data_IF_228748488070
#
_entry.id   IF_228748488070
#
_cell.length_a   1.000
_cell.length_b   1.000
_cell.length_c   1.000
_cell.angle_alpha   90.00
_cell.angle_beta   90.00
_cell.angle_gamma   90.00
#
_symmetry.space_group_name_H-M   'P 1'
#
loop_
_entity.id
_entity.type
_entity.pdbx_description
1 polymer ?
#
# COMPACT_ATOMS: atom_id res chain seq x y z
N UNK A 1 12.09 12.05 8.69
CA UNK A 1 11.08 11.22 8.16
C UNK A 1 9.91 12.26 7.03
N UNK A 2 10.09 11.92 6.06
CA UNK A 2 9.56 12.52 4.33
C UNK A 2 8.26 12.22 4.57
N UNK A 3 7.28 13.61 4.59
CA UNK A 3 5.49 14.16 4.69
C UNK A 3 5.61 13.35 3.45
N UNK A 4 4.89 12.22 3.06
CA UNK A 4 4.13 11.73 2.12
C UNK A 4 3.08 12.16 1.43
N UNK A 5 2.76 13.23 2.64
CA UNK A 5 1.14 14.49 1.95
C UNK A 5 1.57 14.94 0.79
N UNK A 6 2.62 14.97 0.45
CA UNK A 6 2.85 15.94 -1.21
C UNK A 6 3.96 15.15 -2.65
N UNK A 7 3.91 14.12 -2.43
CA UNK A 7 4.84 13.15 -3.44
C UNK A 7 4.49 13.53 -4.86
N UNK A 8 4.33 14.44 -5.50
CA UNK A 8 3.48 14.35 -6.64
C UNK A 8 4.06 13.20 -7.19
N UNK A 9 4.59 12.60 -7.51
CA UNK A 9 5.32 11.43 -8.45
C UNK A 9 4.19 10.46 -7.74
N UNK A 10 3.96 9.90 -6.38
CA UNK A 10 3.06 8.78 -6.33
C UNK A 10 1.37 9.14 -6.48
N UNK A 11 0.99 10.04 -7.32
CA UNK A 11 -0.14 10.23 -7.54
C UNK A 11 -0.16 10.52 -9.07
N UNK A 12 -1.43 10.32 -9.59
CA UNK A 12 -2.00 10.76 -10.83
C UNK A 12 -1.84 12.32 -11.15
N UNK A 13 -1.51 13.03 -11.96
CA UNK A 13 -1.73 14.54 -12.24
C UNK A 13 -0.94 14.56 -13.80
N UNK A 14 -1.64 15.88 -14.07
CA UNK A 14 -1.11 16.29 -15.64
C UNK A 14 -1.45 14.91 -16.40
N UNK A 15 -0.60 15.09 -17.37
CA UNK A 15 -0.21 14.20 -18.90
C UNK A 15 -0.10 12.71 -18.14
N UNK A 16 -0.41 12.23 -16.45
CA UNK A 16 -0.66 10.82 -16.31
C UNK A 16 -1.94 10.64 -16.46
N UNK A 17 -2.82 11.34 -16.51
CA UNK A 17 -4.74 11.18 -16.06
C UNK A 17 -5.02 10.79 -17.72
N UNK A 18 -3.74 11.12 -18.96
CA UNK A 18 -4.43 10.38 -20.44
C UNK A 18 -3.43 9.51 -21.11
N UNK A 19 -2.74 8.95 -20.02
CA UNK A 19 -2.27 7.91 -20.31
C UNK A 19 -3.00 6.35 -20.23
N UNK A 20 -1.98 4.88 -20.50
CA UNK A 20 -2.50 4.07 -20.33
C UNK A 20 -2.40 3.78 -18.73
N UNK A 21 -3.13 3.47 -18.10
CA UNK A 21 -2.86 3.29 -16.44
C UNK A 21 -1.96 2.73 -15.77
N UNK A 22 -2.04 1.14 -16.45
CA UNK A 22 -0.82 0.39 -15.82
C UNK A 22 0.49 0.39 -16.43
N UNK A 23 0.33 1.15 -17.37
CA UNK A 23 2.02 1.87 -18.10
C UNK A 23 2.56 2.79 -16.68
N UNK A 24 1.43 3.33 -16.31
CA UNK A 24 2.04 5.09 -15.83
C UNK A 24 2.38 4.52 -14.14
N UNK A 25 1.54 3.27 -13.92
CA UNK A 25 1.60 2.57 -12.53
C UNK A 25 3.22 1.52 -12.59
N UNK A 26 3.25 1.34 -13.84
CA UNK A 26 4.33 0.42 -13.88
C UNK A 26 5.69 1.50 -13.79
N UNK A 27 5.67 2.92 -14.27
CA UNK A 27 6.54 3.58 -14.15
C UNK A 27 6.79 4.42 -12.96
N UNK A 28 5.81 4.33 -12.23
CA UNK A 28 5.98 4.62 -10.40
C UNK A 28 6.19 3.62 -9.91
N UNK A 29 5.87 2.53 -10.07
CA UNK A 29 6.62 1.36 -9.02
C UNK A 29 8.10 1.39 -9.21
N UNK A 30 8.62 1.36 -10.50
CA UNK A 30 9.46 1.18 -10.82
C UNK A 30 10.64 1.97 -10.08
N UNK A 31 9.88 3.17 -10.44
CA UNK A 31 11.14 4.82 -10.06
C UNK A 31 10.67 4.17 -8.33
N UNK A 32 9.42 4.40 -7.88
CA UNK A 32 9.84 4.56 -6.35
C UNK A 32 10.26 3.50 -5.24
N UNK A 33 10.10 1.86 -5.98
CA UNK A 33 9.67 0.78 -5.10
C UNK A 33 9.99 -0.27 -6.04
N UNK A 34 11.68 -0.08 -6.58
CA UNK A 34 12.30 -1.01 -7.74
C UNK A 34 12.13 -2.38 -7.29
N UNK A 35 11.83 -2.58 -6.06
CA UNK A 35 12.17 -3.79 -5.06
C UNK A 35 10.57 -4.49 -5.42
N UNK A 36 9.55 -4.02 -5.80
CA UNK A 36 8.00 -4.14 -5.88
C UNK A 36 8.09 -4.77 -7.61
N UNK A 37 7.70 -6.11 -7.58
CA UNK A 37 7.45 -6.28 -8.91
C UNK A 37 5.76 -7.12 -8.83
N UNK A 38 5.19 -6.84 -10.29
CA UNK A 38 4.05 -6.66 -10.61
C UNK A 38 3.87 -8.56 -11.22
N UNK A 39 2.62 -8.98 -10.27
CA UNK A 39 1.96 -10.27 -10.91
C UNK A 39 1.06 -10.31 -11.59
N UNK A 40 1.00 -10.95 -12.56
CA UNK A 40 0.35 -10.98 -13.94
C UNK A 40 -0.69 -12.44 -13.90
N UNK A 41 -1.47 -12.71 -14.19
CA UNK A 41 -2.48 -13.99 -14.47
C UNK A 41 -3.29 -13.86 -14.93
N UNK A 42 -3.38 -14.50 -16.55
CA UNK A 42 -4.77 -15.03 -17.25
C UNK A 42 -4.35 -13.81 -18.20
N UNK A 43 -3.05 -12.67 -18.50
CA UNK A 43 -2.92 -12.08 -19.17
C UNK A 43 -3.29 -10.27 -18.42
N UNK A 44 -3.55 -10.31 -17.38
CA UNK A 44 -3.65 -9.14 -16.41
C UNK A 44 -3.22 -9.15 -15.23
N UNK A 45 -2.90 -7.95 -14.78
CA UNK A 45 -1.99 -7.65 -13.39
C UNK A 45 -2.95 -7.67 -12.01
N UNK A 46 -2.59 -8.43 -11.43
CA UNK A 46 -3.40 -9.07 -10.32
C UNK A 46 -2.85 -8.34 -8.98
N UNK A 47 -1.50 -8.27 -8.78
CA UNK A 47 -1.12 -7.73 -7.65
C UNK A 47 0.33 -6.69 -7.87
N UNK A 48 0.82 -6.10 -6.71
CA UNK A 48 2.29 -6.39 -6.85
C UNK A 48 2.59 -6.03 -5.38
N UNK A 49 3.78 -7.00 -5.82
CA UNK A 49 4.53 -7.47 -4.76
C UNK A 49 6.11 -7.54 -4.04
N UNK A 50 6.32 -6.97 -3.18
CA UNK A 50 7.29 -6.43 -2.18
C UNK A 50 7.76 -6.73 -1.26
N UNK A 51 9.19 -6.33 -0.99
CA UNK A 51 9.50 -6.65 0.63
C UNK A 51 9.43 -5.14 1.05
N UNK A 52 8.88 -4.86 2.37
CA UNK A 52 9.26 -3.53 3.32
C UNK A 52 10.08 -3.57 4.29
N UNK A 53 11.16 -3.31 4.63
CA UNK A 53 12.29 -3.14 5.54
C UNK A 53 11.54 -1.80 6.84
N UNK A 54 11.11 -2.72 7.66
CA UNK A 54 11.02 -0.92 8.84
C UNK A 54 12.16 -0.37 9.52
N UNK A 55 11.80 0.27 10.68
CA UNK A 55 13.16 1.02 10.95
C UNK A 55 14.10 0.05 12.10
N UNK A 56 13.13 -0.82 12.70
CA UNK A 56 13.85 -1.73 13.50
C UNK A 56 14.62 -2.51 12.66
N UNK A 57 14.27 -2.82 11.64
CA UNK A 57 14.83 -3.86 10.75
C UNK A 57 14.27 -5.33 10.00
N UNK A 58 13.18 -5.60 10.57
CA UNK A 58 12.44 -6.13 10.24
C UNK A 58 11.73 -6.29 8.38
N UNK A 59 11.54 -7.18 8.02
CA UNK A 59 11.07 -7.16 6.93
C UNK A 59 9.53 -8.18 7.07
N UNK A 60 9.12 -7.56 5.76
CA UNK A 60 7.25 -7.58 5.74
C UNK A 60 7.05 -7.69 4.19
N UNK A 61 6.97 -9.13 3.58
CA UNK A 61 6.55 -9.08 2.21
C UNK A 61 5.02 -8.42 2.29
N UNK A 62 4.81 -8.03 1.41
CA UNK A 62 3.65 -7.16 1.10
C UNK A 62 3.27 -7.38 -0.75
N UNK A 63 1.93 -7.68 -0.48
CA UNK A 63 0.86 -7.57 -1.35
C UNK A 63 -0.24 -6.27 -1.76
N UNK A 64 0.19 -5.83 -2.93
CA UNK A 64 -0.73 -4.65 -3.05
C UNK A 64 -1.74 -5.53 -4.29
N UNK A 65 -2.97 -6.48 -3.62
CA UNK A 65 -4.21 -6.97 -4.80
C UNK A 65 -5.16 -5.94 -5.61
N UNK A 66 -5.19 -6.28 -6.31
CA UNK A 66 -5.71 -5.75 -7.73
C UNK A 66 -7.07 -6.30 -8.22
N UNK A 67 -8.10 -5.40 -8.13
CA UNK A 67 -9.63 -6.35 -8.90
C UNK A 67 -9.78 -5.44 -9.64
N UNK A 68 -10.91 -6.22 -10.81
CA UNK A 68 -11.06 -6.17 -11.94
C UNK A 68 -11.83 -4.51 -12.18
N UNK A 69 -12.05 -4.21 -10.67
CA UNK A 69 -13.05 -2.54 -10.90
C UNK A 69 -11.55 -1.60 -10.52
N UNK A 70 -10.44 -1.63 -10.79
CA UNK A 70 -9.44 -1.04 -10.16
C UNK A 70 -9.67 -0.15 -11.51
N UNK A 71 -9.12 1.15 -11.37
CA UNK A 71 -8.88 2.27 -10.17
C UNK A 71 -9.99 2.48 -9.55
N UNK A 72 -11.21 2.42 -9.76
CA UNK A 72 -12.20 3.37 -9.22
C UNK A 72 -12.80 2.25 -8.15
N UNK A 73 -12.52 0.71 -7.68
CA UNK A 73 -12.08 0.48 -6.38
C UNK A 73 -10.31 0.81 -5.79
N UNK A 74 -10.64 0.73 -4.51
CA UNK A 74 -9.22 0.37 -3.79
C UNK A 74 -8.80 -0.66 -3.64
N UNK A 75 -6.98 -1.16 -4.49
CA UNK A 75 -6.84 -2.64 -3.96
C UNK A 75 -6.94 -2.49 -2.52
N UNK A 76 -6.50 -3.52 -1.66
CA UNK A 76 -6.66 -4.42 -1.28
C UNK A 76 -4.88 -4.61 -0.35
N UNK A 77 -4.35 -4.24 0.78
CA UNK A 77 -3.04 -4.84 1.07
C UNK A 77 -3.18 -5.91 1.87
N UNK A 78 -2.02 -6.41 1.42
CA UNK A 78 -1.68 -8.02 2.93
C UNK A 78 -0.59 -8.06 3.30
N UNK A 79 -0.26 -8.58 3.87
CA UNK A 79 1.11 -9.45 4.60
C UNK A 79 0.97 -10.89 3.74
N UNK A 80 1.64 -11.31 3.19
CA UNK A 80 2.01 -12.43 2.36
C UNK A 80 2.47 -13.96 3.35
N UNK A 81 3.69 -13.42 4.19
CA UNK A 81 3.90 -14.11 5.08
C UNK A 81 3.65 -14.61 6.91
N UNK A 82 2.53 -13.65 7.14
CA UNK A 82 1.75 -13.84 8.22
C UNK A 82 0.33 -12.91 8.36
N UNK A 83 -0.41 -13.28 9.04
CA UNK A 83 -1.32 -13.15 9.50
C UNK A 83 -1.44 -11.51 10.61
N UNK A 84 -1.88 -10.48 10.33
CA UNK A 84 -2.43 -9.23 11.50
C UNK A 84 -3.29 -10.21 12.01
N UNK A 85 -2.58 -9.94 13.45
CA UNK A 85 -3.02 -10.44 14.74
C UNK A 85 -4.34 -9.56 15.05
N UNK A 86 -5.30 -10.41 15.74
CA UNK A 86 -6.77 -10.11 15.50
C UNK A 86 -7.02 -8.34 16.33
N UNK A 87 -6.47 -8.19 17.26
CA UNK A 87 -6.42 -7.46 18.41
C UNK A 87 -5.40 -5.81 17.96
N UNK A 88 -4.52 -6.34 16.56
CA UNK A 88 -4.25 -5.03 15.80
C UNK A 88 -4.90 -3.90 15.84
N UNK A 89 -5.14 -2.63 16.04
CA UNK A 89 -5.75 -1.39 15.23
C UNK A 89 -5.43 -1.33 13.84
N UNK A 90 -6.01 -0.80 13.51
CA UNK A 90 -6.08 0.16 12.13
C UNK A 90 -5.84 -1.73 10.97
N UNK A 91 -6.37 -3.20 11.29
CA UNK A 91 -6.50 -3.84 10.49
C UNK A 91 -8.28 -3.86 10.01
N UNK A 92 -8.03 -4.09 8.62
CA UNK A 92 -10.01 -4.35 8.23
C UNK A 92 -10.50 -5.68 8.93
N UNK A 93 -11.60 -5.98 8.76
CA UNK A 93 -12.27 -6.90 9.09
C UNK A 93 -12.05 -8.01 8.41
N UNK A 94 -11.62 -8.02 7.31
CA UNK A 94 -11.00 -8.92 6.24
C UNK A 94 -9.70 -9.29 6.79
N UNK A 95 -9.16 -8.83 7.61
CA UNK A 95 -7.85 -9.24 8.24
C UNK A 95 -6.46 -8.34 7.40
N UNK A 96 -6.50 -7.64 6.43
CA UNK A 96 -6.29 -6.96 5.66
C UNK A 96 -5.44 -5.36 6.07
N UNK A 97 -4.51 -5.30 5.83
CA UNK A 97 -4.17 -3.85 6.11
C UNK A 97 -5.07 -2.42 6.06
N UNK A 98 -5.64 -1.79 7.18
CA UNK A 98 -6.25 -0.61 7.21
C UNK A 98 -5.58 0.29 6.85
N UNK A 99 -5.03 0.81 5.57
CA UNK A 99 -3.91 2.47 5.48
C UNK A 99 -5.07 3.26 5.24
N UNK A 100 -6.35 3.12 4.91
CA UNK A 100 -7.56 4.19 5.33
C UNK A 100 -8.70 4.17 4.72
N UNK A 101 -10.05 5.06 4.80
CA UNK A 101 -10.83 4.15 4.74
C UNK A 101 -11.10 4.21 2.94
N UNK A 102 -12.04 3.14 2.68
CA UNK A 102 -12.67 3.38 1.41
C UNK A 102 -12.82 4.51 0.66
N UNK A 103 -13.65 5.18 1.20
CA UNK A 103 -14.46 6.44 0.89
C UNK A 103 -13.10 7.96 0.55
N UNK A 104 -12.15 7.25 0.89
CA UNK A 104 -10.79 8.20 1.08
C UNK A 104 -10.02 8.12 -0.07
N UNK A 105 -10.60 6.63 -0.90
CA UNK A 105 -9.87 6.69 -2.24
C UNK A 105 -10.13 7.43 -3.25
N UNK A 106 -9.41 7.60 -3.91
CA UNK A 106 -9.24 8.09 -5.66
C UNK A 106 -8.70 7.55 -6.41
N UNK A 107 -9.40 7.39 -7.90
CA UNK A 107 -8.67 7.37 -8.84
C UNK A 107 -7.04 8.15 -9.26
N UNK A 108 -7.13 9.11 -8.54
CA UNK A 108 -5.27 9.70 -8.55
C UNK A 108 -4.56 9.30 -7.70
N UNK A 109 -4.87 8.22 -6.95
CA UNK A 109 -3.81 7.48 -6.06
C UNK A 109 -3.29 6.65 -6.89
N UNK A 110 -1.49 6.21 -6.88
CA UNK A 110 -0.98 4.87 -7.41
C UNK A 110 -1.15 3.87 -6.80
N UNK A 111 -0.42 2.75 -7.10
CA UNK A 111 -0.06 1.56 -6.71
C UNK A 111 1.35 2.13 -5.39
N UNK A 112 2.12 2.82 -5.89
CA UNK A 112 3.69 3.59 -5.43
C UNK A 112 2.74 3.68 -3.97
N UNK A 113 1.34 5.30 -4.34
CA UNK A 113 1.19 5.69 -2.96
C UNK A 113 0.77 4.39 -1.99
N UNK A 114 -0.06 3.34 -2.37
CA UNK A 114 -0.33 2.18 -1.54
C UNK A 114 0.85 1.62 -1.17
N UNK A 115 2.30 1.62 -1.71
CA UNK A 115 3.11 0.76 -0.85
C UNK A 115 3.49 1.90 -0.15
N UNK A 116 3.07 3.27 -0.12
CA UNK A 116 3.70 3.68 0.66
C UNK A 116 3.22 4.23 1.99
N UNK A 117 1.82 4.07 1.71
CA UNK A 117 1.11 3.44 3.22
C UNK A 117 0.97 2.25 3.64
N UNK A 118 1.18 1.26 3.10
CA UNK A 118 1.91 0.28 3.53
C UNK A 118 2.91 0.04 4.67
N UNK A 119 4.16 0.89 3.71
CA UNK A 119 5.51 1.18 4.38
C UNK A 119 5.33 1.83 5.91
N UNK A 120 4.56 3.03 5.73
CA UNK A 120 3.94 3.53 7.22
C UNK A 120 3.48 2.73 8.34
N UNK A 121 2.71 2.12 7.88
CA UNK A 121 1.89 1.05 8.47
C UNK A 121 2.43 -0.14 9.24
N UNK A 122 3.16 -0.61 8.31
CA UNK A 122 4.11 -1.83 8.58
C UNK A 122 5.21 -1.33 9.37
N UNK A 123 5.75 -0.39 9.89
CA UNK A 123 6.46 0.45 10.67
C UNK A 123 6.20 0.99 11.91
N UNK A 124 4.52 1.27 11.73
CA UNK A 124 3.65 1.41 13.06
C UNK A 124 3.24 0.03 13.59
N UNK A 125 3.20 -0.90 12.81
CA UNK A 125 2.76 -2.47 13.61
C UNK A 125 3.83 -3.43 13.97
N UNK A 126 5.18 -2.69 13.38
CA UNK A 126 6.42 -3.49 14.33
C UNK A 126 6.33 -2.86 15.62
N UNK A 127 6.44 -1.54 15.88
CA UNK A 127 6.14 -1.26 17.08
C UNK A 127 5.15 -1.58 17.71
N UNK A 128 4.01 -1.46 17.42
CA UNK A 128 2.90 -1.92 18.04
C UNK A 128 3.15 -3.73 18.63
N UNK A 129 3.22 -4.56 18.06
CA UNK A 129 4.02 -6.01 17.94
C UNK A 129 4.77 -6.01 19.26
N UNK A 130 5.61 -4.69 19.28
CA UNK A 130 6.77 -5.11 20.76
C UNK A 130 6.04 -4.69 22.26
N UNK A 131 5.42 -3.36 21.49
CA UNK A 131 4.79 -2.46 22.64
C UNK A 131 3.28 -2.84 23.36
N UNK A 132 2.07 -3.24 22.38
CA UNK A 132 0.95 -3.30 22.31
C UNK A 132 0.53 -1.99 22.25
N UNK A 133 1.11 -0.97 21.61
CA UNK A 133 0.84 0.51 21.60
C UNK A 133 0.25 0.80 20.19
N UNK A 134 -0.01 1.44 19.53
CA UNK A 134 0.05 1.71 18.21
C UNK A 134 0.37 3.48 18.40
N UNK A 135 1.86 3.39 17.24
CA UNK A 135 2.00 4.53 17.54
C UNK A 135 1.61 6.01 16.50
N UNK A 136 1.56 7.20 16.80
CA UNK A 136 1.48 8.25 16.83
C UNK A 136 -0.62 8.27 16.24
N UNK A 137 -0.62 10.00 15.17
CA UNK A 137 -2.04 9.94 15.59
C UNK A 137 -2.73 9.28 14.24
N UNK A 138 -3.86 8.89 15.15
CA UNK A 138 -4.64 8.08 13.84
C UNK A 138 -6.33 8.52 13.88
N UNK A 139 -6.82 7.96 12.88
CA UNK A 139 -8.30 8.26 12.39
C UNK A 139 -9.30 7.67 13.21
N UNK A 140 -10.00 7.72 14.08
CA UNK A 140 -11.20 7.20 14.47
C UNK A 140 -11.88 6.21 13.05
N UNK A 141 -11.96 4.79 13.43
CA UNK A 141 -12.64 4.09 12.68
C UNK A 141 -14.17 4.47 12.00
#
# INVERSE_FOLDING_TARGET
MTNIATNRGLIFLGNDLSRDRMAVESEKIKRYYPQFNFKASKGSIKAVEGDLKTGDGNYYRVSIEISSEYPYKMPSIKLLERTIEPDCPHRYSSGNLCVMKPEQWTANYSLAYMVSKAAIWVNKYDVWQRTKKWPGKEQAH
#
